data_IF_556374859417
#
_entry.id   IF_556374859417
#
_cell.length_a   1.000
_cell.length_b   1.000
_cell.length_c   1.000
_cell.angle_alpha   90.00
_cell.angle_beta   90.00
_cell.angle_gamma   90.00
#
_symmetry.space_group_name_H-M   'P 1'
#
loop_
_entity.id
_entity.type
_entity.pdbx_description
1 polymer ?
#
# COMPACT_ATOMS: atom_id res chain seq x y z
N UNK A 1 -36.49 -5.99 16.31
CA UNK A 1 -35.59 -5.12 16.50
C UNK A 1 -35.63 -3.57 16.41
N UNK A 2 -34.99 -2.91 16.99
CA UNK A 2 -35.33 -1.18 17.03
C UNK A 2 -34.39 -0.66 16.15
N UNK A 3 -34.95 0.00 15.09
CA UNK A 3 -33.94 0.52 14.36
C UNK A 3 -33.18 1.87 14.66
N UNK A 4 -32.00 1.72 14.70
CA UNK A 4 -31.21 2.98 14.85
C UNK A 4 -30.80 4.04 13.81
N UNK A 5 -30.61 5.16 13.91
CA UNK A 5 -30.83 6.21 13.08
C UNK A 5 -29.22 7.06 13.37
N UNK A 6 -28.80 7.88 12.52
CA UNK A 6 -27.67 8.12 13.06
C UNK A 6 -27.20 9.86 11.80
N UNK A 7 -26.96 10.86 11.90
CA UNK A 7 -26.85 11.90 10.85
C UNK A 7 -25.66 11.25 9.91
N UNK A 8 -24.32 10.56 10.61
CA UNK A 8 -23.63 10.43 9.85
C UNK A 8 -22.91 8.87 10.01
N UNK A 9 -23.00 8.30 9.08
CA UNK A 9 -22.83 6.80 8.82
C UNK A 9 -21.51 6.21 8.41
N UNK A 10 -20.73 6.33 8.75
CA UNK A 10 -18.45 5.68 7.81
C UNK A 10 -19.65 4.37 8.05
N UNK A 11 -18.91 3.69 6.59
CA UNK A 11 -19.24 2.60 6.69
C UNK A 11 -17.96 2.20 6.28
N UNK A 12 -17.15 1.59 7.07
CA UNK A 12 -15.36 1.18 7.23
C UNK A 12 -14.62 1.39 8.44
N UNK A 13 -13.85 0.84 8.85
CA UNK A 13 -12.94 1.27 9.83
C UNK A 13 -11.60 1.16 9.77
N UNK A 14 -11.33 0.71 8.65
CA UNK A 14 -10.04 1.22 8.49
C UNK A 14 -9.38 2.87 8.93
N UNK A 15 -8.04 3.01 8.30
CA UNK A 15 -7.52 4.05 8.28
C UNK A 15 -8.26 5.38 7.91
N UNK A 16 -8.61 5.18 6.43
CA UNK A 16 -9.69 6.55 6.50
C UNK A 16 -10.86 7.06 7.14
N UNK A 17 -11.45 5.26 7.62
CA UNK A 17 -12.76 6.46 8.96
C UNK A 17 -12.37 6.71 10.31
N UNK A 18 -10.86 6.49 10.45
CA UNK A 18 -10.09 6.85 11.88
C UNK A 18 -10.29 8.34 11.65
N UNK A 19 -9.52 8.48 10.39
CA UNK A 19 -9.08 10.00 10.19
C UNK A 19 -10.47 10.83 10.08
N UNK A 20 -11.44 10.43 8.74
CA UNK A 20 -12.93 10.76 8.91
C UNK A 20 -13.50 11.09 10.51
N UNK A 21 -13.26 10.09 11.33
CA UNK A 21 -13.67 10.07 12.39
C UNK A 21 -13.12 11.74 13.78
N UNK A 22 -11.52 11.40 13.27
CA UNK A 22 -11.01 12.60 14.08
C UNK A 22 -11.75 13.64 13.38
N UNK A 23 -11.76 14.56 11.99
CA UNK A 23 -12.07 14.87 11.39
C UNK A 23 -13.44 15.44 11.75
N UNK A 24 -14.21 14.97 12.06
CA UNK A 24 -16.14 14.57 12.37
C UNK A 24 -15.98 15.34 13.83
N UNK A 25 -15.05 14.96 14.79
CA UNK A 25 -14.64 15.51 16.22
C UNK A 25 -14.29 17.37 16.22
N UNK A 26 -13.28 17.24 15.29
CA UNK A 26 -12.70 18.95 14.97
C UNK A 26 -13.77 20.04 13.94
N UNK A 27 -14.40 18.84 13.58
CA UNK A 27 -15.74 19.57 13.10
C UNK A 27 -16.78 20.27 14.05
N UNK A 28 -16.66 19.43 15.19
CA UNK A 28 -17.55 19.56 16.17
C UNK A 28 -19.11 18.76 15.92
N UNK A 29 -18.86 18.05 15.83
CA UNK A 29 -20.12 16.77 15.47
C UNK A 29 -20.71 16.09 16.80
N UNK A 30 -21.55 16.18 17.05
CA UNK A 30 -22.57 16.38 18.73
C UNK A 30 -22.48 14.87 18.83
N UNK A 31 -22.75 14.13 20.62
CA UNK A 31 -22.66 12.91 20.41
C UNK A 31 -23.98 12.31 19.94
N UNK A 32 -24.11 10.84 19.27
CA UNK A 32 -25.10 10.10 18.62
C UNK A 32 -25.24 10.74 17.41
N UNK A 33 -24.38 11.72 17.01
CA UNK A 33 -24.74 11.90 15.60
C UNK A 33 -24.21 11.29 14.15
N UNK A 34 -23.17 10.67 14.83
CA UNK A 34 -21.87 9.78 14.02
C UNK A 34 -21.90 8.09 14.64
N UNK A 35 -22.12 7.39 13.44
CA UNK A 35 -21.27 6.12 13.43
C UNK A 35 -21.14 5.38 12.90
N UNK A 36 -19.67 4.62 12.90
CA UNK A 36 -18.55 3.81 12.56
C UNK A 36 -19.15 2.17 12.35
N UNK A 37 -19.95 1.77 11.30
CA UNK A 37 -19.90 0.09 11.05
C UNK A 37 -18.96 -0.81 10.68
N UNK A 38 -19.02 -1.84 11.22
CA UNK A 38 -17.95 -2.34 11.45
C UNK A 38 -17.99 -4.04 11.01
N UNK A 39 -17.07 -4.83 10.21
CA UNK A 39 -16.92 -6.38 10.04
C UNK A 39 -15.72 -6.02 11.30
N UNK A 40 -14.28 -5.39 11.63
CA UNK A 40 -13.49 -5.93 12.38
C UNK A 40 -13.70 -5.91 13.53
N UNK A 41 -13.22 -6.54 14.63
CA UNK A 41 -13.43 -6.54 15.99
C UNK A 41 -12.65 -5.43 16.81
N UNK A 42 -12.16 -4.40 16.14
CA UNK A 42 -10.83 -3.39 17.24
C UNK A 42 -11.13 -2.56 16.15
N UNK A 43 -10.59 -1.12 16.56
CA UNK A 43 -10.94 0.03 16.18
C UNK A 43 -10.20 0.43 15.31
N UNK A 44 -9.93 1.53 14.38
CA UNK A 44 -9.13 1.94 13.62
C UNK A 44 -7.54 1.60 13.80
N UNK A 45 -7.27 1.63 12.85
CA UNK A 45 -5.74 0.94 13.41
C UNK A 45 -4.76 1.37 11.88
N UNK A 46 -3.61 1.65 11.97
CA UNK A 46 -2.36 2.29 10.84
C UNK A 46 -1.93 1.01 10.35
N UNK A 47 -2.86 0.26 9.24
CA UNK A 47 -2.41 -0.90 8.08
C UNK A 47 -1.34 -1.24 7.86
N UNK A 48 -0.41 -0.15 7.52
CA UNK A 48 1.15 -0.46 7.35
C UNK A 48 1.85 -1.12 7.94
N UNK A 49 1.71 -0.78 8.94
CA UNK A 49 2.08 -1.67 10.46
C UNK A 49 2.43 -3.44 10.39
N UNK A 50 1.05 -4.11 9.62
CA UNK A 50 0.72 -5.26 9.69
C UNK A 50 1.99 -6.30 8.73
N UNK A 51 2.47 -6.03 8.04
CA UNK A 51 3.35 -6.47 7.29
C UNK A 51 4.56 -5.96 7.83
N UNK A 52 5.11 -5.41 8.74
CA UNK A 52 6.15 -4.48 8.90
C UNK A 52 6.41 -4.97 10.71
N UNK A 53 6.26 -3.78 11.56
CA UNK A 53 6.81 -4.25 13.32
C UNK A 53 5.79 -5.00 13.74
N UNK A 54 4.48 -5.49 13.38
CA UNK A 54 3.47 -6.27 13.87
C UNK A 54 4.68 -8.26 13.29
N UNK A 55 5.05 -8.37 12.40
CA UNK A 55 5.68 -9.15 12.63
C UNK A 55 7.05 -9.59 12.74
N UNK A 56 7.72 -8.89 13.35
CA UNK A 56 9.17 -9.04 14.14
C UNK A 56 9.62 -9.88 14.85
N UNK A 57 10.10 -10.53 15.01
CA UNK A 57 10.40 -11.66 15.97
C UNK A 57 10.88 -11.34 17.60
N UNK A 58 11.37 -10.03 17.92
CA UNK A 58 10.90 -9.77 19.21
C UNK A 58 9.97 -8.89 19.19
N UNK A 59 8.70 -9.17 20.16
CA UNK A 59 7.74 -7.96 20.39
C UNK A 59 7.93 -6.93 21.42
N UNK A 60 8.52 -5.87 20.22
CA UNK A 60 8.34 -4.51 21.24
C UNK A 60 6.34 -4.50 20.79
N UNK A 61 5.73 -4.95 21.54
CA UNK A 61 4.49 -4.74 22.16
C UNK A 61 3.81 -3.73 22.64
N UNK A 62 4.71 -2.41 23.09
CA UNK A 62 4.86 -1.65 23.63
C UNK A 62 4.00 -0.33 22.89
N UNK A 63 4.32 -0.38 21.21
CA UNK A 63 4.75 0.30 20.66
C UNK A 63 2.52 0.79 20.34
N UNK A 64 2.72 1.90 20.92
CA UNK A 64 1.27 2.69 20.84
C UNK A 64 0.83 3.07 19.73
N UNK A 65 1.55 2.89 18.96
CA UNK A 65 1.23 3.03 17.46
C UNK A 65 0.00 2.09 16.93
N UNK A 66 -0.23 0.87 17.05
CA UNK A 66 -1.19 0.18 16.04
C UNK A 66 -2.97 0.98 16.62
N UNK A 67 -2.96 1.32 17.62
CA UNK A 67 -4.45 1.98 17.79
C UNK A 67 -4.43 3.71 17.29
N UNK A 68 -5.41 3.86 16.72
CA UNK A 68 -5.89 5.33 17.17
C UNK A 68 -6.49 5.27 18.50
N UNK A 69 -6.42 6.01 19.21
CA UNK A 69 -6.97 6.09 20.57
C UNK A 69 -8.41 6.58 20.29
N UNK A 70 -9.23 5.36 20.67
CA UNK A 70 -10.89 5.87 20.88
C UNK A 70 -11.33 4.15 20.39
N UNK A 71 -12.61 3.92 21.54
CA UNK A 71 -12.80 2.54 21.24
C UNK A 71 -14.16 2.60 19.92
N UNK A 72 -13.74 2.21 19.10
CA UNK A 72 -14.94 2.72 18.15
C UNK A 72 -14.56 1.00 17.30
N UNK A 73 -15.78 0.53 16.64
CA UNK A 73 -15.29 -0.76 15.43
C UNK A 73 -16.29 -0.03 14.22
N UNK A 74 -15.13 -0.29 12.88
CA UNK A 74 -15.82 -0.46 11.93
C UNK A 74 -15.11 -1.11 10.76
N UNK A 75 -15.67 -1.21 9.69
CA UNK A 75 -15.80 -1.95 8.49
C UNK A 75 -14.50 -1.95 7.06
N UNK A 76 -15.09 -2.65 6.51
CA UNK A 76 -13.25 -2.51 5.35
C UNK A 76 -13.42 -2.48 4.05
N UNK A 77 -12.61 -1.23 3.31
CA UNK A 77 -12.90 -0.82 1.85
C UNK A 77 -11.58 -1.62 0.91
N UNK A 78 -11.09 -2.40 1.22
CA UNK A 78 -10.58 -3.39 0.08
C UNK A 78 -10.85 -5.08 0.25
N UNK A 79 -11.46 -5.71 -0.60
CA UNK A 79 -10.70 -7.15 -0.25
C UNK A 79 -9.20 -7.70 -1.22
N UNK A 80 -8.77 -8.61 -0.34
CA UNK A 80 -7.97 -9.18 -1.17
C UNK A 80 -7.87 -10.11 -2.10
N UNK A 81 -7.08 -10.09 -3.30
CA UNK A 81 -7.18 -11.18 -4.69
C UNK A 81 -7.07 -12.58 -3.67
N UNK A 82 -7.70 -13.33 -4.16
CA UNK A 82 -7.33 -14.98 -3.59
C UNK A 82 -6.88 -15.85 -4.70
N UNK A 83 -6.16 -16.46 -4.45
CA UNK A 83 -5.68 -17.59 -5.41
C UNK A 83 -6.82 -18.44 -6.34
N UNK A 84 -7.76 -18.96 -5.32
CA UNK A 84 -8.91 -19.59 -5.48
C UNK A 84 -10.12 -18.73 -6.70
N UNK A 85 -9.50 -17.50 -6.35
CA UNK A 85 -10.51 -16.60 -7.32
C UNK A 85 -9.84 -16.76 -8.97
N UNK A 86 -8.75 -17.51 -9.07
CA UNK A 86 -8.26 -17.88 -10.62
C UNK A 86 -7.69 -19.21 -10.55
N UNK A 87 -8.71 -20.22 -9.94
CA UNK A 87 -9.19 -21.28 -9.75
C UNK A 87 -7.58 -22.63 -9.83
N UNK A 88 -6.70 -21.78 -9.44
CA UNK A 88 -5.58 -22.42 -8.46
C UNK A 88 -5.91 -23.54 -7.61
N UNK A 89 -4.93 -25.02 -7.84
CA UNK A 89 -5.03 -26.05 -7.16
C UNK A 89 -5.12 -26.19 -6.05
N UNK A 90 -5.69 -26.47 -5.10
CA UNK A 90 -4.77 -26.56 -3.81
C UNK A 90 -4.54 -25.04 -2.95
N UNK A 91 -5.14 -24.06 -3.30
CA UNK A 91 -5.25 -22.61 -2.84
C UNK A 91 -5.82 -22.72 -1.53
N UNK A 92 -6.83 -23.38 -1.72
CA UNK A 92 -7.31 -23.72 0.12
C UNK A 92 -6.61 -24.69 1.15
N UNK A 93 -5.35 -25.21 0.78
CA UNK A 93 -4.90 -26.02 1.89
C UNK A 93 -3.99 -25.01 3.19
N UNK A 94 -4.27 -25.60 4.37
CA UNK A 94 -3.51 -24.70 5.39
C UNK A 94 -2.01 -24.38 5.27
N UNK A 95 -1.39 -23.31 5.96
CA UNK A 95 -0.34 -22.48 5.74
C UNK A 95 -0.49 -21.68 4.91
N UNK A 96 -0.98 -21.39 3.72
CA UNK A 96 -1.34 -20.77 2.74
C UNK A 96 -2.04 -19.35 3.12
N UNK A 97 -1.43 -18.36 3.16
CA UNK A 97 -1.83 -16.98 4.26
C UNK A 97 -1.77 -16.16 3.50
N UNK A 98 -3.14 -15.19 3.21
CA UNK A 98 -2.65 -13.47 3.23
C UNK A 98 -2.74 -12.66 4.33
N UNK A 99 -2.09 -11.21 3.83
CA UNK A 99 -2.08 -10.47 4.86
C UNK A 99 -2.58 -9.11 4.39
N UNK A 100 -4.07 -9.09 4.71
CA UNK A 100 -4.59 -7.73 5.11
C UNK A 100 -4.86 -7.08 6.50
N UNK A 101 -6.10 -7.84 7.18
CA UNK A 101 -6.26 -7.53 8.37
C UNK A 101 -5.52 -7.80 9.78
N UNK A 102 -5.63 -7.62 11.10
CA UNK A 102 -4.86 -7.90 12.48
C UNK A 102 -5.21 -9.13 12.92
N UNK A 103 -6.63 -9.80 12.02
CA UNK A 103 -6.86 -11.15 11.88
C UNK A 103 -6.25 -12.20 11.33
N UNK A 104 -5.80 -11.34 9.98
CA UNK A 104 -4.63 -12.31 9.05
C UNK A 104 -3.50 -12.10 9.90
N UNK A 105 -2.76 -11.00 10.08
CA UNK A 105 -1.34 -10.80 10.92
C UNK A 105 -1.32 -11.73 12.23
N UNK A 106 -2.02 -11.90 12.82
CA UNK A 106 -1.96 -13.08 14.12
C UNK A 106 -2.22 -14.42 13.58
N UNK A 107 -2.74 -14.59 12.66
CA UNK A 107 -2.48 -16.15 12.35
C UNK A 107 -1.19 -16.63 11.79
N UNK A 108 -1.04 -15.13 10.90
CA UNK A 108 0.32 -15.04 10.57
C UNK A 108 1.90 -15.23 11.19
N UNK A 109 1.23 -14.50 12.38
CA UNK A 109 2.41 -14.56 13.51
C UNK A 109 2.67 -16.43 14.38
N UNK A 110 1.30 -16.55 14.36
CA UNK A 110 1.98 -17.86 14.86
C UNK A 110 2.27 -18.95 14.17
N UNK A 111 1.71 -18.90 12.94
CA UNK A 111 2.07 -19.81 11.68
C UNK A 111 3.58 -19.75 11.40
N UNK A 112 4.56 -18.28 11.56
CA UNK A 112 5.14 -18.47 11.76
C UNK A 112 6.75 -18.78 13.09
N UNK A 113 6.00 -18.71 14.40
CA UNK A 113 6.31 -19.58 15.79
C UNK A 113 6.31 -20.66 15.60
N UNK A 114 5.43 -21.55 14.62
CA UNK A 114 5.02 -22.90 14.85
C UNK A 114 6.45 -23.68 13.80
N UNK A 115 6.37 -23.01 12.69
CA UNK A 115 7.58 -23.24 12.15
C UNK A 115 8.86 -22.68 11.38
N UNK A 116 9.04 -23.00 12.94
CA UNK A 116 10.71 -21.90 13.07
C UNK A 116 11.54 -23.11 12.25
N UNK A 117 12.29 -21.77 11.52
CA UNK A 117 13.31 -22.70 10.62
C UNK A 117 12.68 -22.90 8.79
N UNK A 118 11.32 -23.21 8.90
CA UNK A 118 10.60 -23.65 7.75
C UNK A 118 10.78 -22.70 6.76
N UNK A 119 10.47 -23.50 5.62
CA UNK A 119 10.63 -22.88 4.17
C UNK A 119 9.25 -21.92 3.87
N UNK A 120 9.72 -20.52 2.82
CA UNK A 120 8.50 -20.09 3.15
C UNK A 120 8.54 -19.52 1.51
N UNK A 121 7.18 -19.86 1.04
CA UNK A 121 7.11 -19.42 -0.77
C UNK A 121 6.34 -17.87 -0.54
N UNK A 122 6.49 -17.05 -0.82
CA UNK A 122 5.88 -15.82 -1.16
C UNK A 122 5.31 -15.82 -2.47
N UNK A 123 3.97 -15.41 -2.83
CA UNK A 123 3.66 -15.26 -4.23
C UNK A 123 3.32 -13.81 -4.61
N UNK A 124 3.64 -12.88 -5.00
CA UNK A 124 3.74 -11.82 -5.76
C UNK A 124 4.96 -10.90 -5.32
N UNK A 125 5.05 -10.35 -6.38
CA UNK A 125 6.35 -9.00 -6.60
C UNK A 125 6.23 -7.98 -6.07
N UNK A 126 5.23 -7.46 -5.34
CA UNK A 126 4.34 -5.92 -5.07
C UNK A 126 5.01 -5.79 -3.79
N UNK A 127 4.79 -4.10 -3.49
CA UNK A 127 5.71 -4.43 -2.14
C UNK A 127 5.15 -4.72 -0.81
N UNK A 128 4.02 -5.34 -0.65
CA UNK A 128 3.51 -6.34 -0.21
C UNK A 128 3.80 -7.74 -0.02
N UNK A 129 5.11 -7.91 -1.16
CA UNK A 129 5.64 -9.14 -1.19
C UNK A 129 7.12 -9.11 -0.75
N UNK A 130 7.74 -7.49 -1.02
CA UNK A 130 8.69 -7.04 -0.76
C UNK A 130 8.72 -7.31 0.89
N UNK A 131 7.89 -6.36 1.66
CA UNK A 131 7.87 -6.53 3.18
C UNK A 131 7.86 -7.77 3.85
N UNK A 132 6.72 -8.65 3.18
CA UNK A 132 6.69 -9.97 3.75
C UNK A 132 7.85 -10.33 3.47
N UNK A 133 8.56 -10.89 2.62
CA UNK A 133 10.17 -11.39 2.62
C UNK A 133 10.77 -11.18 3.10
N UNK A 134 11.35 -9.82 3.77
CA UNK A 134 12.17 -8.76 4.41
C UNK A 134 11.79 -9.46 5.95
N UNK A 135 10.72 -9.10 6.45
CA UNK A 135 10.39 -9.67 7.64
C UNK A 135 10.45 -10.78 8.41
N UNK A 136 9.71 -12.13 7.06
CA UNK A 136 9.88 -13.32 7.26
C UNK A 136 11.18 -13.77 7.41
N UNK A 137 12.32 -13.14 6.78
CA UNK A 137 13.49 -13.28 6.27
C UNK A 137 13.98 -13.20 8.18
N UNK A 138 13.87 -11.52 8.73
CA UNK A 138 14.21 -11.39 9.84
C UNK A 138 13.85 -12.34 10.60
N UNK A 139 12.79 -13.15 10.57
CA UNK A 139 12.34 -14.08 11.66
C UNK A 139 12.77 -15.56 11.69
N UNK A 140 13.80 -15.89 10.64
CA UNK A 140 15.24 -16.77 10.36
C UNK A 140 14.19 -17.80 9.91
N UNK A 141 13.39 -17.43 8.61
CA UNK A 141 13.20 -18.56 7.67
C UNK A 141 13.62 -18.88 6.30
N UNK A 142 13.91 -20.00 5.79
CA UNK A 142 14.19 -19.68 4.12
C UNK A 142 13.16 -19.11 3.23
N UNK A 143 13.57 -18.18 2.66
CA UNK A 143 12.14 -17.50 1.89
C UNK A 143 12.67 -17.45 0.29
N UNK A 144 11.73 -17.76 -0.55
CA UNK A 144 11.25 -17.62 -1.73
C UNK A 144 10.80 -16.99 -2.58
N UNK A 145 10.81 -15.98 -3.15
CA UNK A 145 9.53 -14.62 -3.40
C UNK A 145 9.32 -15.13 -5.26
N UNK A 146 8.14 -15.31 -5.43
CA UNK A 146 8.02 -15.85 -6.70
C UNK A 146 6.62 -14.56 -7.70
N UNK A 147 7.29 -14.33 -8.97
CA UNK A 147 5.93 -13.50 -9.20
C UNK A 147 6.23 -13.50 -10.99
N UNK A 148 5.63 -12.99 -11.78
CA UNK A 148 5.16 -13.02 -13.28
C UNK A 148 5.60 -11.87 -13.88
N UNK A 149 5.84 -11.01 -13.14
CA UNK A 149 6.79 -9.66 -13.67
C UNK A 149 8.10 -9.63 -14.16
N UNK A 150 8.44 -8.93 -14.94
CA UNK A 150 9.92 -8.97 -15.17
C UNK A 150 11.21 -8.22 -13.84
N UNK A 151 10.76 -7.25 -13.10
CA UNK A 151 11.21 -6.99 -11.65
C UNK A 151 9.91 -6.91 -10.88
N UNK A 152 10.26 -6.17 -9.26
CA UNK A 152 9.70 -6.71 -8.30
C UNK A 152 9.30 -4.84 -8.20
N UNK A 153 7.96 -4.48 -7.78
CA UNK A 153 7.46 -3.06 -7.66
C UNK A 153 6.71 -2.77 -9.43
N UNK A 154 6.52 -3.62 -10.65
CA UNK A 154 6.56 -3.88 -11.77
C UNK A 154 5.54 -2.13 -11.88
N UNK A 155 4.76 -1.78 -11.50
CA UNK A 155 3.59 -0.48 -11.20
C UNK A 155 4.62 1.09 -10.79
N UNK A 156 5.78 0.79 -10.25
CA UNK A 156 6.83 2.01 -9.87
C UNK A 156 7.69 2.02 -10.12
N UNK A 157 8.85 0.82 -9.95
CA UNK A 157 10.23 0.90 -10.32
C UNK A 157 10.38 1.14 -11.60
N UNK A 158 11.19 1.48 -12.08
CA UNK A 158 12.58 1.04 -13.06
C UNK A 158 12.97 0.02 -13.16
N UNK A 159 13.53 -0.80 -13.88
CA UNK A 159 14.58 -2.18 -14.11
C UNK A 159 15.58 -1.87 -12.80
N UNK A 160 16.46 -0.63 -13.35
CA UNK A 160 17.55 0.12 -12.73
C UNK A 160 17.06 -0.11 -10.61
N UNK A 161 15.94 0.63 -10.34
CA UNK A 161 15.58 0.06 -9.07
C UNK A 161 15.35 -0.78 -8.51
N UNK A 162 14.23 -1.84 -9.28
CA UNK A 162 14.24 -2.88 -9.29
C UNK A 162 15.43 -3.59 -8.94
N UNK A 163 16.56 -3.88 -9.91
CA UNK A 163 17.86 -4.58 -9.75
C UNK A 163 18.62 -4.18 -8.11
N UNK A 164 18.39 -3.15 -7.90
CA UNK A 164 19.13 -2.54 -6.28
C UNK A 164 18.28 -3.58 -5.42
N UNK A 165 17.34 -3.42 -5.75
CA UNK A 165 16.00 -4.19 -4.39
C UNK A 165 16.45 -5.59 -4.76
N UNK A 166 16.11 -6.51 -5.87
CA UNK A 166 16.76 -7.62 -6.04
C UNK A 166 18.02 -8.46 -5.52
N UNK A 167 19.01 -7.45 -6.19
CA UNK A 167 20.25 -7.47 -5.45
C UNK A 167 20.44 -7.62 -3.78
N UNK A 168 20.17 -6.48 -3.45
CA UNK A 168 19.84 -6.41 -2.00
C UNK A 168 19.46 -7.69 -1.04
N UNK A 169 17.94 -8.07 -1.59
CA UNK A 169 17.13 -9.26 -0.81
C UNK A 169 18.14 -10.22 -1.49
N UNK A 170 18.68 -10.50 -2.68
CA UNK A 170 19.53 -11.64 -2.64
C UNK A 170 20.78 -11.71 -1.53
N UNK A 171 21.13 -10.60 -1.45
CA UNK A 171 22.53 -10.90 -0.25
C UNK A 171 22.20 -10.72 1.25
N UNK A 172 20.80 -10.56 1.57
CA UNK A 172 19.68 -11.14 2.72
C UNK A 172 19.85 -12.72 2.87
N UNK A 173 19.89 -13.27 1.70
CA UNK A 173 19.73 -14.70 1.60
C UNK A 173 18.52 -15.01 0.77
N UNK A 174 17.85 -14.10 0.09
CA UNK A 174 16.38 -14.55 -0.20
C UNK A 174 16.31 -14.73 -1.87
N UNK A 175 15.60 -15.60 -1.97
CA UNK A 175 15.56 -16.86 -3.56
C UNK A 175 14.91 -15.78 -3.96
N UNK A 176 14.71 -15.74 -5.41
CA UNK A 176 13.84 -14.55 -6.48
C UNK A 176 13.58 -15.73 -8.07
N UNK A 177 12.13 -15.39 -8.01
CA UNK A 177 11.81 -16.51 -9.01
C UNK A 177 11.02 -15.56 -9.29
N UNK A 178 11.41 -15.01 -11.02
CA UNK A 178 10.67 -13.71 -11.67
C UNK A 178 10.28 -14.86 -12.96
N UNK A 179 8.95 -14.19 -13.62
CA UNK A 179 9.15 -14.55 -15.21
C UNK A 179 7.61 -15.89 -14.57
N UNK A 180 7.15 -16.22 -14.08
CA UNK A 180 6.37 -17.18 -13.38
C UNK A 180 5.44 -16.93 -12.80
N UNK A 181 4.39 -18.16 -12.81
CA UNK A 181 3.33 -17.85 -11.52
C UNK A 181 3.32 -19.36 -10.65
N UNK A 182 2.29 -19.68 -9.57
CA UNK A 182 2.31 -20.52 -9.30
C UNK A 182 0.70 -21.11 -9.86
N UNK A 183 0.85 -22.40 -9.94
CA UNK A 183 -0.34 -23.00 -10.48
C UNK A 183 -0.83 -24.23 -10.12
N UNK A 184 -0.16 -24.15 -8.83
CA UNK A 184 -1.20 -25.18 -7.56
C UNK A 184 0.09 -25.38 -7.13
N UNK A 185 -0.79 -26.11 -5.78
CA UNK A 185 -0.24 -26.37 -4.60
C UNK A 185 -0.39 -27.69 -4.52
N UNK A 186 0.49 -29.26 -3.68
CA UNK A 186 0.44 -29.71 -2.64
C UNK A 186 0.27 -29.76 -1.08
N UNK A 187 -0.68 -30.75 -0.77
CA UNK A 187 -0.94 -30.90 0.72
C UNK A 187 -0.37 -32.21 1.35
N UNK A 188 0.01 -31.66 2.28
CA UNK A 188 0.47 -33.13 3.60
C UNK A 188 -0.97 -33.81 4.30
N UNK A 189 -1.14 -35.17 4.87
CA UNK A 189 -2.09 -35.83 5.19
C UNK A 189 -2.84 -34.69 6.19
N UNK A 190 -2.27 -33.45 6.37
CA UNK A 190 -3.06 -32.78 7.89
C UNK A 190 -3.77 -31.76 6.96
N UNK A 191 -3.41 -32.08 5.44
CA UNK A 191 -4.34 -30.34 4.69
C UNK A 191 -3.10 -29.33 4.47
N UNK A 192 -1.77 -29.18 5.32
CA UNK A 192 -0.99 -28.44 5.13
C UNK A 192 0.02 -28.00 3.82
N UNK A 193 0.02 -26.84 3.17
CA UNK A 193 0.79 -27.12 1.87
C UNK A 193 2.27 -27.38 2.21
N UNK A 194 2.54 -28.46 1.01
CA UNK A 194 3.61 -28.85 1.07
C UNK A 194 5.01 -28.52 -0.19
N UNK A 195 4.15 -28.12 -1.26
CA UNK A 195 4.83 -27.52 -2.51
C UNK A 195 3.91 -26.52 -3.14
N UNK A 196 4.93 -25.88 -3.73
CA UNK A 196 4.46 -24.73 -4.47
C UNK A 196 4.44 -25.05 -5.93
N UNK A 197 4.12 -25.56 -7.33
CA UNK A 197 4.05 -25.40 -8.23
C UNK A 197 4.14 -24.47 -8.94
N UNK A 198 4.99 -24.24 -10.11
CA UNK A 198 5.59 -22.94 -11.07
C UNK A 198 4.99 -24.22 -12.07
N UNK A 199 5.05 -22.55 -13.37
CA UNK A 199 4.16 -22.41 -14.53
C UNK A 199 5.33 -23.20 -15.26
N UNK A 200 6.93 -22.75 -14.97
CA UNK A 200 7.43 -23.13 -15.85
C UNK A 200 8.44 -24.39 -15.74
N UNK A 201 7.92 -24.93 -14.28
CA UNK A 201 7.97 -26.38 -14.46
C UNK A 201 8.47 -26.92 -13.18
N UNK A 202 9.08 -25.98 -12.36
CA UNK A 202 10.11 -25.85 -11.08
C UNK A 202 8.37 -26.22 -9.92
N UNK A 203 9.35 -27.06 -8.79
CA UNK A 203 8.69 -27.10 -7.82
C UNK A 203 9.08 -26.53 -6.77
N UNK A 204 9.04 -25.86 -5.53
CA UNK A 204 9.14 -25.62 -4.40
C UNK A 204 8.78 -26.20 -3.09
N UNK A 205 9.63 -26.49 -2.43
CA UNK A 205 9.03 -27.14 -0.86
C UNK A 205 8.38 -26.04 -0.24
N UNK A 206 7.47 -25.77 0.56
CA UNK A 206 6.74 -24.86 1.45
C UNK A 206 6.53 -25.45 2.71
N UNK A 207 6.68 -24.62 3.80
CA UNK A 207 6.07 -25.29 5.15
C UNK A 207 5.12 -24.02 5.05
N UNK A 208 5.02 -22.78 5.02
CA UNK A 208 4.70 -21.83 4.42
C UNK A 208 4.22 -20.90 3.09
N UNK A 209 3.07 -20.82 2.77
CA UNK A 209 2.89 -19.73 1.42
C UNK A 209 2.24 -18.79 1.85
N UNK A 210 2.76 -17.54 2.00
CA UNK A 210 1.91 -16.00 1.73
C UNK A 210 1.88 -15.22 0.55
N UNK A 211 0.67 -15.08 0.35
CA UNK A 211 0.31 -14.70 -0.96
C UNK A 211 0.01 -12.70 -1.05
N UNK A 212 0.34 -12.12 -1.72
CA UNK A 212 0.19 -10.69 -2.05
C UNK A 212 0.24 -10.09 -3.58
N UNK A 213 -0.49 -11.18 -4.06
CA UNK A 213 -0.71 -10.32 -5.74
C UNK A 213 -2.10 -9.05 -5.88
N UNK A 214 -1.96 -8.34 -4.97
CA UNK A 214 -2.69 -7.04 -4.96
C UNK A 214 -4.10 -7.40 -4.24
N UNK A 215 -4.80 -6.31 -4.16
CA UNK A 215 -5.98 -5.61 -3.60
C UNK A 215 -7.10 -5.74 -4.91
N UNK A 216 -8.31 -5.63 -4.94
CA UNK A 216 -9.51 -5.00 -5.57
C UNK A 216 -10.19 -3.86 -4.54
N UNK A 217 -10.65 -2.97 -4.85
CA UNK A 217 -11.51 -2.34 -4.27
C UNK A 217 -12.87 -2.76 -3.95
N UNK A 218 -13.53 -2.63 -2.76
CA UNK A 218 -14.56 -3.37 -2.51
C UNK A 218 -15.97 -2.53 -2.86
N UNK A 219 -16.08 -2.25 -3.88
CA UNK A 219 -16.99 -1.54 -4.24
C UNK A 219 -18.63 -2.56 -4.92
N UNK A 220 -18.69 -3.85 -4.16
CA UNK A 220 -19.61 -4.52 -4.65
C UNK A 220 -21.39 -4.59 -3.44
N UNK A 221 -21.51 -3.81 -2.96
CA UNK A 221 -22.34 -3.06 -1.82
C UNK A 221 -23.14 -2.22 -2.57
N UNK A 222 -22.49 -1.27 -3.96
CA UNK A 222 -22.81 -0.03 -4.18
C UNK A 222 -23.33 -0.08 -5.79
N UNK A 223 -22.39 -1.78 -6.33
CA UNK A 223 -22.53 -1.65 -7.42
C UNK A 223 -24.07 -1.56 -8.47
N UNK A 224 -23.99 -0.51 -9.39
CA UNK A 224 -25.31 -0.43 -10.50
C UNK A 224 -26.03 1.12 -9.33
N UNK A 225 -25.59 1.58 -8.49
CA UNK A 225 -26.18 2.60 -7.38
C UNK A 225 -25.63 3.59 -7.37
N UNK A 226 -23.87 3.71 -7.72
CA UNK A 226 -23.44 4.83 -7.51
C UNK A 226 -22.38 4.30 -9.09
N UNK A 227 -21.90 5.83 -10.09
CA UNK A 227 -21.32 5.82 -10.86
C UNK A 227 -19.58 4.96 -10.58
N UNK A 228 -19.62 3.98 -11.09
CA UNK A 228 -18.33 3.51 -11.24
C UNK A 228 -17.24 4.07 -12.16
N UNK A 229 -15.53 4.29 -12.00
CA UNK A 229 -14.77 4.12 -13.39
C UNK A 229 -12.89 3.98 -13.08
N UNK A 230 -12.33 3.79 -13.18
CA UNK A 230 -11.30 2.59 -13.02
C UNK A 230 -11.48 2.23 -11.92
N UNK A 231 -12.33 0.67 -11.87
CA UNK A 231 -12.32 -0.25 -10.58
C UNK A 231 -13.02 0.49 -9.39
N UNK A 232 -12.81 1.75 -9.19
CA UNK A 232 -13.81 2.85 -8.05
C UNK A 232 -15.01 2.83 -8.11
N UNK A 233 -15.53 3.93 -7.32
CA UNK A 233 -16.36 4.62 -7.21
C UNK A 233 -16.29 6.53 -7.59
N UNK A 234 -16.56 6.46 -8.74
CA UNK A 234 -16.39 7.97 -9.52
C UNK A 234 -17.00 8.48 -8.34
N UNK A 235 -16.03 9.87 -7.98
CA UNK A 235 -16.20 11.08 -6.86
C UNK A 235 -15.89 12.55 -7.57
N UNK A 236 -16.74 13.60 -7.41
CA UNK A 236 -16.57 15.01 -8.06
C UNK A 236 -14.80 15.28 -7.18
N UNK A 237 -14.40 16.55 -6.55
CA UNK A 237 -13.34 17.22 -5.77
C UNK A 237 -13.70 16.81 -4.54
N UNK A 238 -14.64 16.64 -3.98
CA UNK A 238 -14.84 16.79 -2.73
C UNK A 238 -15.17 15.70 -2.36
N UNK A 239 -14.96 14.43 -2.78
CA UNK A 239 -15.33 13.10 -2.91
C UNK A 239 -16.90 12.77 -2.49
N UNK A 240 -17.46 13.29 -2.87
CA UNK A 240 -19.11 13.50 -3.38
C UNK A 240 -19.27 12.36 -4.45
N UNK A 241 -20.43 10.94 -4.29
CA UNK A 241 -20.58 10.38 -5.31
C UNK A 241 -21.74 11.15 -6.54
N UNK A 242 -22.44 10.19 -7.31
CA UNK A 242 -23.22 10.59 -8.06
C UNK A 242 -24.15 10.21 -7.40
N UNK A 243 -24.12 9.75 -6.21
CA UNK A 243 -25.97 9.95 -4.84
C UNK A 243 -25.83 11.23 -4.23
N UNK A 244 -26.94 11.91 -4.57
CA UNK A 244 -26.51 12.71 -3.05
C UNK A 244 -26.30 12.17 -1.76
N UNK A 245 -25.33 12.92 -0.79
CA UNK A 245 -24.98 12.77 0.45
C UNK A 245 -24.58 11.67 1.08
N UNK A 246 -23.90 10.24 -0.30
CA UNK A 246 -22.85 9.61 -0.11
C UNK A 246 -21.53 9.95 -0.66
N UNK A 247 -20.66 9.65 0.23
CA UNK A 247 -19.11 9.91 -0.30
C UNK A 247 -18.80 8.55 -0.24
N UNK A 248 -16.89 8.43 -1.21
CA UNK A 248 -16.45 7.39 -1.15
C UNK A 248 -14.94 8.14 -1.18
N UNK A 249 -14.24 7.57 -0.03
CA UNK A 249 -12.68 8.08 0.21
C UNK A 249 -11.50 6.69 0.19
N UNK A 250 -10.26 7.53 0.46
CA UNK A 250 -9.44 6.20 0.35
C UNK A 250 -9.44 5.34 -0.87
N UNK A 251 -8.98 4.19 -1.10
CA UNK A 251 -8.81 2.97 -1.90
C UNK A 251 -10.24 2.40 -2.92
N UNK A 252 -11.38 3.32 -2.76
CA UNK A 252 -12.66 2.83 -3.64
C UNK A 252 -12.85 4.27 -4.13
N UNK A 253 -11.97 5.47 -3.89
CA UNK A 253 -12.56 6.44 -4.59
C UNK A 253 -11.77 6.70 -6.10
N UNK A 254 -12.31 7.03 -7.09
CA UNK A 254 -11.72 7.19 -8.07
C UNK A 254 -12.41 8.79 -8.18
N UNK A 255 -11.41 9.60 -8.14
CA UNK A 255 -11.53 11.37 -7.95
C UNK A 255 -10.60 12.10 -8.90
N UNK A 256 -10.93 13.44 -8.96
CA UNK A 256 -9.74 14.19 -10.12
C UNK A 256 -8.86 14.34 -9.34
N UNK A 257 -7.65 13.70 -9.70
CA UNK A 257 -6.44 14.15 -9.47
C UNK A 257 -5.87 15.84 -9.64
N UNK A 258 -5.59 17.20 -9.07
CA UNK A 258 -5.95 17.95 -9.76
C UNK A 258 -4.47 18.41 -10.45
N UNK A 259 -3.57 17.99 -9.64
CA UNK A 259 -2.43 18.33 -10.36
C UNK A 259 -1.95 17.44 -11.58
N UNK A 260 -2.28 16.37 -12.38
CA UNK A 260 -2.73 16.48 -13.72
C UNK A 260 -3.73 16.26 -14.57
N UNK A 261 -4.82 16.63 -14.18
CA UNK A 261 -5.92 16.97 -14.37
C UNK A 261 -6.77 15.80 -15.16
N UNK A 262 -6.90 14.34 -13.92
CA UNK A 262 -7.32 13.06 -14.70
C UNK A 262 -7.54 12.58 -13.45
N UNK A 263 -8.50 11.97 -14.11
CA UNK A 263 -9.54 10.58 -12.60
C UNK A 263 -8.46 9.70 -12.62
N UNK A 264 -8.06 9.64 -11.30
CA UNK A 264 -7.54 8.77 -11.06
C UNK A 264 -8.03 7.58 -9.72
N UNK A 265 -7.18 6.55 -9.32
CA UNK A 265 -7.29 5.77 -8.48
C UNK A 265 -6.29 5.68 -7.41
N UNK A 266 -5.78 5.41 -6.33
CA UNK A 266 -4.85 5.20 -5.72
C UNK A 266 -5.09 4.59 -4.40
N UNK A 267 -4.08 3.66 -4.47
CA UNK A 267 -3.78 2.68 -2.91
C UNK A 267 -2.89 3.06 -2.19
N UNK A 268 -2.84 4.46 -1.69
CA UNK A 268 -1.86 4.89 -0.63
C UNK A 268 -2.62 5.29 0.57
N UNK A 269 -1.60 5.44 1.98
CA UNK A 269 -2.32 5.27 3.50
C UNK A 269 -2.58 6.65 3.07
N UNK A 270 -1.40 7.71 2.73
CA UNK A 270 -1.30 8.94 3.02
C UNK A 270 -2.57 9.42 1.81
N UNK A 271 -3.09 9.22 0.85
CA UNK A 271 -4.31 9.57 0.58
C UNK A 271 -5.55 9.01 1.23
N UNK A 272 -5.57 7.87 1.74
CA UNK A 272 -7.07 7.20 2.45
C UNK A 272 -6.92 8.63 3.96
N UNK A 273 -6.15 8.57 4.77
CA UNK A 273 -5.61 9.82 6.11
C UNK A 273 -6.34 11.40 5.01
N UNK A 274 -5.98 11.79 3.88
CA UNK A 274 -6.43 13.32 3.32
C UNK A 274 -7.73 13.21 2.53
N UNK A 275 -7.92 12.37 2.15
CA UNK A 275 -9.24 12.39 1.33
C UNK A 275 -10.15 12.03 2.43
N UNK A 276 -9.88 11.20 3.52
CA UNK A 276 -11.03 10.91 4.57
C UNK A 276 -11.56 12.56 5.18
N UNK A 277 -10.07 13.47 5.53
CA UNK A 277 -10.23 14.77 6.09
C UNK A 277 -10.98 15.73 5.14
N UNK A 278 -10.61 15.23 3.74
CA UNK A 278 -11.50 16.46 2.62
C UNK A 278 -12.44 16.37 2.71
N UNK A 279 -12.97 15.23 2.77
CA UNK A 279 -14.70 14.75 2.58
C UNK A 279 -15.36 15.36 3.66
N UNK A 280 -14.87 15.04 5.02
CA UNK A 280 -15.88 15.57 5.86
C UNK A 280 -15.49 17.48 6.07
N UNK A 281 -14.53 17.58 5.57
CA UNK A 281 -14.60 18.94 5.55
C UNK A 281 -15.85 19.76 4.30
N UNK A 282 -15.42 18.81 3.52
CA UNK A 282 -16.52 19.83 2.68
C UNK A 282 -18.20 19.16 2.78
N UNK A 283 -18.67 17.98 3.23
CA UNK A 283 -19.56 17.70 4.50
C UNK A 283 -19.88 19.09 4.98
N UNK A 284 -19.11 19.82 6.01
CA UNK A 284 -19.96 20.44 6.89
C UNK A 284 -19.23 22.17 6.23
N UNK A 285 -18.44 21.74 4.99
CA UNK A 285 -18.61 23.10 4.34
C UNK A 285 -20.22 23.37 3.63
N UNK A 286 -20.36 21.81 3.04
CA UNK A 286 -21.83 21.93 2.41
C UNK A 286 -22.91 22.35 3.25
N UNK A 287 -23.31 21.74 4.81
CA UNK A 287 -24.41 22.14 5.34
C UNK A 287 -24.07 23.31 5.59
N UNK A 288 -22.88 24.23 5.46
CA UNK A 288 -22.71 25.32 6.60
C UNK A 288 -23.01 26.50 5.00
N UNK A 289 -23.40 26.68 3.84
CA UNK A 289 -23.97 27.41 2.42
C UNK A 289 -22.47 27.54 2.19
N UNK A 290 -20.86 26.95 2.48
CA UNK A 290 -19.87 27.51 2.24
C UNK A 290 -19.10 26.86 0.55
N UNK A 291 -18.64 27.26 0.22
CA UNK A 291 -17.79 26.81 -1.10
C UNK A 291 -16.47 26.06 -0.32
N UNK A 292 -15.75 24.82 -1.20
CA UNK A 292 -14.89 24.41 -0.62
C UNK A 292 -13.87 23.83 -2.29
N UNK A 293 -13.04 24.48 -1.10
CA UNK A 293 -11.59 24.02 -2.49
C UNK A 293 -11.45 22.63 -2.58
N UNK A 294 -10.75 22.54 -4.27
CA UNK A 294 -10.73 21.43 -4.45
C UNK A 294 -9.41 20.11 -3.89
N UNK A 295 -9.48 19.07 -3.73
CA UNK A 295 -8.37 17.98 -3.35
C UNK A 295 -7.50 18.27 -3.92
N UNK A 296 -6.38 18.98 -3.59
CA UNK A 296 -4.87 18.94 -4.17
C UNK A 296 -3.58 17.73 -3.69
N UNK A 297 -3.90 16.63 -4.41
CA UNK A 297 -3.33 15.86 -3.58
C UNK A 297 -1.91 15.46 -4.47
N UNK A 298 -0.56 15.57 -4.21
CA UNK A 298 0.47 14.94 -4.78
C UNK A 298 0.59 13.48 -4.19
N UNK A 299 0.50 13.07 -5.54
CA UNK A 299 0.80 11.26 -4.74
C UNK A 299 1.95 10.90 -4.17
N UNK A 300 1.64 10.55 -2.78
CA UNK A 300 2.91 9.63 -2.27
C UNK A 300 2.88 8.49 -1.50
N UNK A 301 3.53 7.84 -1.78
CA UNK A 301 4.03 6.27 -1.61
C UNK A 301 5.73 6.41 -0.82
N UNK A 302 5.47 5.24 0.01
CA UNK A 302 6.18 4.73 0.48
C UNK A 302 6.54 2.86 0.73
N UNK A 303 7.97 2.93 1.26
CA UNK A 303 7.86 1.31 1.90
C UNK A 303 9.32 0.96 2.61
N UNK A 304 9.40 0.22 3.91
CA UNK A 304 10.20 0.02 4.48
C UNK A 304 10.55 -1.26 4.80
N UNK A 305 11.92 -1.94 4.46
CA UNK A 305 12.05 -3.14 4.93
C UNK A 305 13.53 -3.38 5.18
N UNK A 306 13.81 -4.25 6.09
CA UNK A 306 15.51 -4.53 6.44
C UNK A 306 15.58 -2.91 7.01
N UNK A 307 16.66 -2.31 6.86
CA UNK A 307 16.92 -0.57 7.09
C UNK A 307 17.03 -0.13 5.86
N UNK A 308 16.32 -0.81 4.66
CA UNK A 308 15.78 0.30 3.54
C UNK A 308 14.04 1.11 4.09
N UNK A 309 14.27 2.41 3.75
CA UNK A 309 13.33 3.26 3.23
C UNK A 309 13.43 4.07 2.25
N UNK A 310 12.74 4.13 1.14
CA UNK A 310 12.48 4.60 0.17
C UNK A 310 10.98 5.73 0.43
N UNK A 311 11.01 6.99 -0.20
CA UNK A 311 9.66 7.86 -0.82
C UNK A 311 9.71 7.81 -2.37
N UNK A 312 8.17 7.81 -2.87
CA UNK A 312 8.62 8.22 -3.68
C UNK A 312 7.12 9.35 -3.72
N UNK A 313 7.48 10.28 -4.82
CA UNK A 313 6.76 11.26 -4.80
C UNK A 313 6.02 11.72 -6.46
N UNK A 314 4.95 11.97 -6.45
CA UNK A 314 4.50 12.60 -7.72
C UNK A 314 4.09 11.00 -8.70
N UNK A 315 4.58 11.47 -10.20
CA UNK A 315 4.00 10.83 -11.53
C UNK A 315 4.95 10.36 -11.67
N UNK A 316 5.02 8.83 -12.21
CA UNK A 316 6.24 7.41 -12.87
C UNK A 316 6.00 7.64 -14.16
N UNK A 317 5.80 8.84 -15.16
CA UNK A 317 6.05 8.29 -16.35
C UNK A 317 6.94 9.39 -17.59
N UNK A 318 7.09 9.41 -18.36
CA UNK A 318 8.69 9.22 -18.92
C UNK A 318 9.67 8.90 -19.01
N UNK A 319 10.45 10.13 -19.47
CA UNK A 319 12.18 9.03 -19.35
C UNK A 319 12.54 9.35 -17.67
N UNK A 320 13.37 8.60 -17.26
CA UNK A 320 14.18 8.16 -16.25
C UNK A 320 15.36 8.33 -16.00
N UNK A 321 15.73 9.63 -15.19
CA UNK A 321 17.40 9.36 -14.39
C UNK A 321 17.63 9.05 -13.38
N UNK A 322 18.56 7.81 -13.16
CA UNK A 322 18.92 7.52 -11.77
C UNK A 322 20.43 8.45 -11.41
N UNK A 323 19.81 8.77 -10.31
CA UNK A 323 21.64 9.40 -9.73
C UNK A 323 21.83 8.85 -8.29
N UNK A 324 23.30 8.95 -7.65
CA UNK A 324 23.47 8.55 -6.43
C UNK A 324 24.47 7.25 -6.63
N UNK A 325 24.34 6.56 -5.59
CA UNK A 325 24.82 4.85 -5.20
C UNK A 325 23.81 4.05 -5.01
N UNK A 326 23.56 3.17 -6.30
CA UNK A 326 22.45 2.61 -6.34
C UNK A 326 22.95 0.81 -5.84
N UNK A 327 24.46 0.93 -5.75
CA UNK A 327 24.46 -0.48 -5.44
C UNK A 327 23.96 -1.67 -4.05
N UNK A 328 23.97 -2.77 -4.72
CA UNK A 328 23.18 -3.48 -3.57
C UNK A 328 24.22 -3.69 -2.46
N UNK A 329 25.23 -3.43 -2.34
CA UNK A 329 26.48 -4.08 -1.55
C UNK A 329 27.23 -2.89 -1.16
N UNK A 330 26.61 -1.66 -1.18
CA UNK A 330 26.87 -0.74 -0.32
C UNK A 330 26.06 -0.68 0.94
N UNK A 331 27.58 -0.04 1.91
CA UNK A 331 27.09 -0.17 3.28
C UNK A 331 25.87 0.67 3.38
N UNK A 332 25.97 1.76 3.18
CA UNK A 332 24.85 3.34 2.93
C UNK A 332 24.08 3.52 1.89
N UNK A 333 23.21 2.55 1.05
CA UNK A 333 23.02 2.67 -0.36
C UNK A 333 22.06 3.95 -0.26
N UNK A 334 22.22 5.31 -1.15
CA UNK A 334 21.19 6.54 -1.46
C UNK A 334 21.43 6.55 -2.57
N UNK A 335 20.72 6.41 -3.19
CA UNK A 335 20.35 6.89 -4.92
C UNK A 335 18.63 7.42 -4.55
N UNK A 336 18.49 8.09 -5.78
CA UNK A 336 17.03 8.28 -6.03
C UNK A 336 16.90 8.24 -8.17
N UNK A 337 15.70 8.59 -8.51
CA UNK A 337 15.15 8.48 -9.78
C UNK A 337 14.35 9.54 -10.18
N UNK A 338 14.76 10.62 -11.18
CA UNK A 338 13.95 11.13 -11.27
C UNK A 338 13.33 11.05 -12.78
N UNK A 339 11.14 11.20 -12.89
CA UNK A 339 10.74 10.96 -14.29
C UNK A 339 10.34 12.03 -14.71
N UNK A 340 10.57 12.38 -15.91
CA UNK A 340 10.39 13.16 -16.71
C UNK A 340 9.69 13.20 -18.07
N UNK A 341 8.57 13.64 -18.23
CA UNK A 341 8.01 14.56 -18.71
C UNK A 341 7.56 15.74 -19.98
N UNK A 342 7.73 15.89 -20.79
CA UNK A 342 7.12 17.24 -21.47
C UNK A 342 8.48 18.45 -21.23
N UNK A 343 9.95 17.76 -20.93
CA UNK A 343 10.30 18.85 -20.28
C UNK A 343 11.03 19.09 -19.12
N UNK A 344 9.59 18.15 -17.81
CA UNK A 344 9.63 18.64 -16.90
C UNK A 344 9.80 17.46 -15.81
N UNK A 345 10.17 17.79 -14.59
CA UNK A 345 10.48 17.07 -13.59
C UNK A 345 9.00 16.30 -12.71
N UNK A 346 8.14 15.32 -13.24
CA UNK A 346 7.36 15.11 -12.79
C UNK A 346 6.93 13.70 -11.37
N UNK A 347 7.91 13.27 -11.70
CA UNK A 347 8.17 12.45 -10.15
C UNK A 347 9.82 11.95 -9.87
N UNK A 348 9.67 12.09 -8.43
CA UNK A 348 10.86 11.32 -7.71
C UNK A 348 11.07 10.47 -7.14
N UNK A 349 11.67 9.49 -7.23
CA UNK A 349 12.28 8.15 -6.06
C UNK A 349 13.09 8.61 -5.22
N UNK A 350 13.07 8.39 -3.52
CA UNK A 350 14.74 8.49 -3.17
C UNK A 350 14.53 7.37 -2.01
N UNK A 351 15.73 6.53 -1.84
CA UNK A 351 16.14 5.43 -0.86
C UNK A 351 16.94 6.55 -0.11
N UNK A 352 16.94 5.98 0.73
CA UNK A 352 17.62 5.97 2.29
C UNK A 352 18.00 7.63 2.66
N UNK A 353 16.72 8.38 2.27
CA UNK A 353 16.73 10.18 2.22
C UNK A 353 16.53 10.52 3.80
N UNK A 354 17.18 11.88 4.01
CA UNK A 354 16.84 12.29 5.58
C UNK A 354 15.32 12.81 5.35
N UNK A 355 14.76 13.39 6.43
CA UNK A 355 13.42 14.31 6.32
C UNK A 355 13.62 15.76 5.50
N UNK A 356 14.95 16.23 5.48
CA UNK A 356 15.62 17.43 4.39
C UNK A 356 15.34 16.97 2.95
N UNK A 357 15.83 15.58 2.75
CA UNK A 357 16.32 15.62 1.54
C UNK A 357 14.82 15.03 1.03
N UNK A 358 13.81 14.20 1.88
CA UNK A 358 12.64 13.74 1.25
C UNK A 358 11.42 14.90 1.05
N UNK A 359 11.56 16.56 2.01
CA UNK A 359 10.88 17.17 1.78
C UNK A 359 11.60 17.85 0.21
N UNK A 360 12.35 18.52 0.42
CA UNK A 360 12.85 18.51 -0.94
C UNK A 360 12.81 17.70 -2.45
N UNK A 361 12.96 16.17 -2.15
CA UNK A 361 12.54 15.83 -3.55
C UNK A 361 10.40 15.81 -3.74
N UNK A 362 9.60 15.83 -2.27
CA UNK A 362 8.41 16.59 -2.49
C UNK A 362 8.05 17.89 -3.29
N UNK A 363 8.97 18.49 -3.05
CA UNK A 363 8.86 19.58 -3.10
C UNK A 363 9.19 19.88 -5.42
N UNK A 364 10.07 19.28 -5.88
CA UNK A 364 10.49 19.08 -6.82
C UNK A 364 9.32 18.32 -7.63
N UNK A 365 8.22 17.51 -6.77
CA UNK A 365 7.30 16.69 -7.29
C UNK A 365 6.08 17.63 -8.10
N UNK A 366 5.55 18.41 -6.67
CA UNK A 366 5.10 19.40 -6.30
C UNK A 366 5.15 21.31 -7.68
N UNK A 367 6.15 20.98 -7.95
CA UNK A 367 6.49 22.61 -8.42
C UNK A 367 6.65 22.03 -10.15
N UNK A 368 7.06 20.88 -10.35
CA UNK A 368 7.30 20.19 -11.68
C UNK A 368 8.66 21.03 -12.29
N UNK A 369 10.02 21.37 -11.72
CA UNK A 369 10.78 22.08 -12.89
C UNK A 369 11.23 22.03 -13.84
N UNK A 370 11.55 22.57 -14.64
CA UNK A 370 12.33 22.25 -15.74
C UNK A 370 13.31 21.19 -15.67
N UNK A 371 13.75 20.00 -16.58
CA UNK A 371 14.89 19.29 -16.93
C UNK A 371 15.62 19.46 -18.04
N UNK A 372 16.58 20.33 -17.90
CA UNK A 372 17.31 20.88 -19.12
C UNK A 372 18.28 19.63 -19.74
N UNK A 373 19.17 19.34 -18.99
CA UNK A 373 19.71 17.88 -19.12
C UNK A 373 19.64 17.02 -18.17
N UNK A 374 19.95 15.61 -18.38
CA UNK A 374 19.84 14.81 -18.03
C UNK A 374 20.94 14.08 -17.39
N UNK A 375 21.75 14.84 -17.77
CA UNK A 375 23.47 14.19 -17.62
C UNK A 375 23.71 15.16 -16.56
N UNK A 376 23.14 16.48 -16.35
CA UNK A 376 23.48 17.55 -15.08
C UNK A 376 22.61 16.59 -14.27
N UNK A 377 21.23 16.50 -13.95
CA UNK A 377 20.18 16.14 -13.10
C UNK A 377 20.88 14.58 -12.98
N UNK A 378 21.63 13.61 -13.40
CA UNK A 378 22.16 12.50 -12.56
C UNK A 378 23.80 12.94 -12.32
N UNK A 379 24.42 13.74 -12.53
CA UNK A 379 25.58 14.10 -11.57
C UNK A 379 24.76 15.14 -10.43
N UNK A 380 24.12 15.85 -10.03
CA UNK A 380 23.55 16.81 -9.31
C UNK A 380 22.76 15.74 -8.24
N UNK A 381 21.79 15.07 -8.69
CA UNK A 381 20.95 14.32 -7.78
C UNK A 381 20.00 15.31 -7.05
N UNK A 382 20.13 15.18 -5.71
CA UNK A 382 19.25 15.73 -4.68
C UNK A 382 20.10 16.95 -4.39
N UNK A 383 21.18 17.49 -5.09
CA UNK A 383 21.64 18.73 -4.81
C UNK A 383 20.85 19.80 -5.63
N UNK A 384 20.18 19.32 -7.11
CA UNK A 384 19.61 19.77 -7.61
C UNK A 384 18.09 19.87 -7.06
N UNK A 385 17.16 18.72 -6.33
CA UNK A 385 16.15 19.45 -5.47
C UNK A 385 16.54 20.24 -4.62
N UNK A 386 17.66 19.89 -3.86
CA UNK A 386 17.78 21.02 -2.67
C UNK A 386 17.74 22.96 -2.78
N UNK A 387 18.14 22.83 -4.51
CA UNK A 387 18.07 24.18 -5.23
C UNK A 387 16.65 25.03 -5.54
N UNK A 388 15.55 23.76 -5.89
CA UNK A 388 14.38 24.11 -5.92
C UNK A 388 13.39 24.54 -4.60
#
# INVERSE_FOLDING_TARGET
MAEKSFKYVILGGGVAAGYAAREFAKQGVKPGELAIISKESVAPYERPALSKAYLFPECKSSDTSLHLKDNLSGFLVIVVIKLTDFGVQGADSKNISYLREVDDADKLVEIIKQKKNGKVVIVGGGYIGLELSAVIKLNNLDVCMVYPEPWCMPRLFTAGIAAFYEGYYANKGIKIIKGTVAVGFTSDANGEVKEVKLKDGRVLEADIVVVGVGGRPLTGLFKGQVEEEKGGIKTDSSFKSSVPDVYAVGDVATFPMKIYNELRRVEHVDHARKSAEHAVKAIFASEGGKSFEEYDYLPFFYSRSFNLSWQFYGDNVGETVLFGDNSPTSENPKFGTYWIKEGKIVGVFLESGTPEENKAIAKVARVQPPAESLDQLAKEGLTFACKI
#
